data_IF_382663367824
#
_entry.id   IF_382663367824
#
_cell.length_a   1.000
_cell.length_b   1.000
_cell.length_c   1.000
_cell.angle_alpha   90.00
_cell.angle_beta   90.00
_cell.angle_gamma   90.00
#
_symmetry.space_group_name_H-M   'P 1'
#
loop_
_entity.id
_entity.type
_entity.pdbx_description
1 polymer ?
#
# COMPACT_ATOMS: atom_id res chain seq x y z
N UNK A 1 42.96 59.67 48.86
CA UNK A 1 43.25 59.99 46.76
C UNK A 1 42.46 59.52 45.86
N UNK A 2 41.27 59.49 45.46
CA UNK A 2 40.51 59.36 44.87
C UNK A 2 40.61 59.30 42.97
N UNK A 3 40.27 57.80 43.22
CA UNK A 3 40.55 57.43 41.50
C UNK A 3 39.21 56.54 41.22
N UNK A 4 38.09 57.09 40.02
CA UNK A 4 37.51 56.77 39.42
C UNK A 4 37.24 56.16 38.33
N UNK A 5 36.75 54.70 38.18
CA UNK A 5 37.29 54.48 36.86
C UNK A 5 35.79 53.68 36.44
N UNK A 6 35.18 54.22 35.48
CA UNK A 6 33.68 54.39 34.43
C UNK A 6 34.27 52.75 33.96
N UNK A 7 33.01 52.16 34.03
CA UNK A 7 32.79 50.76 33.42
C UNK A 7 31.86 51.64 32.83
N UNK A 8 32.17 51.52 31.50
CA UNK A 8 31.10 51.31 30.12
C UNK A 8 30.81 49.83 29.92
N UNK A 9 29.45 49.75 29.76
CA UNK A 9 28.82 48.62 29.18
C UNK A 9 28.14 48.69 27.98
N UNK A 10 28.72 47.95 27.03
CA UNK A 10 28.60 48.18 25.71
C UNK A 10 27.16 46.50 25.89
N UNK A 11 25.79 47.39 25.20
CA UNK A 11 25.11 46.36 24.84
C UNK A 11 25.07 45.56 23.62
N UNK A 12 25.64 44.42 23.83
CA UNK A 12 24.86 43.72 22.44
C UNK A 12 23.75 43.28 21.95
N UNK A 13 22.93 43.98 21.21
CA UNK A 13 21.82 43.39 20.79
C UNK A 13 21.21 42.05 20.16
N UNK A 14 21.32 41.32 20.84
CA UNK A 14 21.38 39.55 19.85
C UNK A 14 19.73 40.13 18.56
N UNK A 15 20.07 39.66 17.65
CA UNK A 15 18.55 39.99 16.66
C UNK A 15 18.71 38.30 16.35
N UNK A 16 17.34 37.75 17.33
CA UNK A 16 17.12 36.58 16.82
C UNK A 16 15.86 36.49 15.64
N UNK A 17 16.63 36.09 15.12
CA UNK A 17 15.70 35.86 13.43
C UNK A 17 14.73 34.43 13.78
N UNK A 18 13.67 34.88 13.67
CA UNK A 18 12.89 33.75 13.97
C UNK A 18 12.67 32.96 12.29
N UNK A 19 13.25 32.47 11.71
CA UNK A 19 12.62 31.40 10.50
C UNK A 19 11.65 31.05 10.76
N UNK A 20 10.33 31.33 10.22
CA UNK A 20 8.95 30.68 10.19
C UNK A 20 9.41 29.99 8.91
N UNK A 21 9.60 28.47 9.27
CA UNK A 21 9.78 27.11 8.33
C UNK A 21 8.27 26.81 7.52
N UNK A 22 7.50 27.35 7.03
CA UNK A 22 6.39 26.80 6.18
C UNK A 22 6.11 25.66 6.16
N UNK A 23 5.10 24.72 6.61
CA UNK A 23 5.22 23.47 6.09
C UNK A 23 4.90 23.31 4.98
N UNK A 24 5.45 22.83 4.10
CA UNK A 24 5.48 22.21 2.50
C UNK A 24 4.33 21.07 2.82
N UNK A 25 2.77 21.73 1.66
CA UNK A 25 1.74 20.56 1.86
C UNK A 25 2.55 19.79 0.95
N UNK A 26 2.33 18.41 1.47
CA UNK A 26 3.19 17.36 0.85
C UNK A 26 1.65 16.52 0.34
N UNK A 27 0.69 17.56 -0.72
CA UNK A 27 0.08 17.25 -1.29
C UNK A 27 0.25 16.21 -2.44
N UNK A 28 0.70 15.06 -2.18
CA UNK A 28 1.02 14.00 -3.13
C UNK A 28 -0.38 13.95 -3.99
N UNK A 29 -1.06 15.18 -4.56
CA UNK A 29 -2.16 14.96 -5.28
C UNK A 29 -2.56 13.65 -6.68
N UNK A 30 -2.86 12.51 -6.16
CA UNK A 30 -2.97 11.57 -6.98
C UNK A 30 -3.92 11.99 -8.30
N UNK A 31 -3.54 12.19 -9.54
CA UNK A 31 -3.71 12.92 -10.83
C UNK A 31 -4.42 11.98 -11.35
N UNK A 32 -5.61 12.49 -10.48
CA UNK A 32 -7.31 11.56 -11.31
C UNK A 32 -6.58 11.74 -12.60
N UNK A 33 -7.09 10.19 -13.37
CA UNK A 33 -6.91 9.58 -14.78
C UNK A 33 -8.08 10.94 -15.56
N UNK A 34 -7.52 11.32 -16.77
CA UNK A 34 -8.84 12.24 -16.97
C UNK A 34 -9.35 10.63 -18.57
N UNK A 35 -10.11 10.15 -18.65
CA UNK A 35 -10.77 9.30 -19.10
C UNK A 35 -11.52 10.19 -20.73
N UNK A 36 -11.05 9.60 -22.08
CA UNK A 36 -11.62 9.57 -23.23
C UNK A 36 -13.00 9.36 -23.23
N UNK A 37 -12.65 8.01 -22.65
CA UNK A 37 -13.92 7.13 -22.51
C UNK A 37 -14.00 6.02 -21.08
N UNK A 38 -15.14 5.81 -20.85
CA UNK A 38 -15.38 4.97 -19.47
C UNK A 38 -15.23 6.41 -18.41
N UNK A 39 -14.95 5.46 -17.27
CA UNK A 39 -15.03 6.27 -16.14
C UNK A 39 -13.20 6.23 -15.06
N UNK A 40 -13.21 6.87 -14.63
CA UNK A 40 -12.06 6.64 -14.22
C UNK A 40 -11.77 5.91 -12.79
N UNK A 41 -10.77 5.12 -12.40
CA UNK A 41 -11.23 3.84 -11.92
C UNK A 41 -9.68 3.48 -11.32
N UNK A 42 -9.92 2.22 -10.53
CA UNK A 42 -9.02 1.87 -9.72
C UNK A 42 -8.08 0.18 -9.75
N UNK A 43 -7.07 0.01 -11.10
CA UNK A 43 -7.36 -1.64 -11.14
C UNK A 43 -6.47 -2.02 -9.85
N UNK A 44 -6.84 -2.70 -8.93
CA UNK A 44 -5.79 -3.43 -7.67
C UNK A 44 -5.39 -4.79 -8.08
N UNK A 45 -4.13 -5.11 -8.06
CA UNK A 45 -4.00 -6.58 -8.29
C UNK A 45 -3.52 -6.84 -7.00
N UNK A 46 -3.96 -8.27 -6.51
CA UNK A 46 -3.54 -8.58 -5.28
C UNK A 46 -2.33 -9.72 -5.73
N UNK A 47 -1.56 -9.91 -4.80
CA UNK A 47 -0.77 -11.74 -5.58
C UNK A 47 -0.39 -12.51 -4.55
N UNK A 48 -1.13 -13.77 -4.45
CA UNK A 48 -1.43 -14.49 -3.11
C UNK A 48 -0.35 -15.54 -3.69
N UNK A 49 0.71 -15.67 -2.23
CA UNK A 49 0.85 -17.26 -2.36
C UNK A 49 0.69 -18.50 -2.15
N UNK A 50 0.54 -19.37 -2.65
CA UNK A 50 0.21 -21.07 -2.04
C UNK A 50 0.67 -21.51 -1.24
N UNK A 51 2.27 -21.75 -1.13
CA UNK A 51 2.92 -22.19 -0.19
C UNK A 51 2.52 -21.63 1.25
N UNK A 52 3.08 -22.88 2.19
CA UNK A 52 2.49 -22.69 3.59
C UNK A 52 3.87 -22.22 4.21
N UNK A 53 4.39 -21.90 5.28
CA UNK A 53 5.54 -22.10 6.02
C UNK A 53 5.65 -23.47 6.26
N UNK A 54 5.03 -24.45 6.92
CA UNK A 54 4.60 -25.95 6.95
C UNK A 54 3.32 -25.97 6.26
N UNK A 55 3.27 -27.48 6.36
CA UNK A 55 2.34 -28.27 5.55
C UNK A 55 1.90 -27.79 4.14
N UNK A 56 0.94 -28.96 3.76
CA UNK A 56 0.63 -28.81 2.16
C UNK A 56 0.23 -27.58 1.50
N UNK A 57 0.82 -26.91 0.47
CA UNK A 57 0.90 -26.05 -0.44
C UNK A 57 -1.42 -25.77 -0.39
N UNK A 58 -1.54 -24.66 -0.73
CA UNK A 58 -3.25 -24.17 -0.62
C UNK A 58 -4.13 -24.69 -1.93
N UNK A 59 -4.41 -25.52 -1.61
CA UNK A 59 -5.24 -26.29 -2.52
C UNK A 59 -6.30 -25.25 -3.46
N UNK A 60 -6.72 -25.75 -4.47
CA UNK A 60 -7.81 -25.06 -5.43
C UNK A 60 -9.06 -24.70 -4.79
N UNK A 61 -9.56 -25.96 -3.90
CA UNK A 61 -10.98 -25.81 -2.86
C UNK A 61 -10.39 -24.97 -1.97
N UNK A 62 -9.49 -24.91 -0.97
CA UNK A 62 -9.28 -23.57 -0.33
C UNK A 62 -9.37 -22.08 -0.88
N UNK A 63 -8.57 -22.09 -1.94
CA UNK A 63 -8.33 -20.76 -2.35
C UNK A 63 -9.99 -20.44 -3.21
N UNK A 64 -10.82 -21.05 -3.94
CA UNK A 64 -11.96 -21.34 -4.16
C UNK A 64 -12.91 -20.46 -2.94
N UNK A 65 -13.00 -21.34 -2.14
CA UNK A 65 -13.69 -21.02 -0.43
C UNK A 65 -13.31 -19.55 0.27
N UNK A 66 -11.89 -19.59 -0.42
CA UNK A 66 -11.57 -17.92 -0.25
C UNK A 66 -12.23 -16.94 -0.78
N UNK A 67 -12.26 -17.18 -2.30
CA UNK A 67 -12.70 -16.08 -3.07
C UNK A 67 -14.21 -15.86 -3.15
N UNK A 68 -15.13 -17.08 -2.75
CA UNK A 68 -16.11 -17.31 -3.16
C UNK A 68 -16.76 -16.05 -1.19
N UNK A 69 -16.03 -16.77 -0.07
CA UNK A 69 -16.22 -16.19 1.15
C UNK A 69 -15.58 -14.25 1.54
N UNK A 70 -14.69 -14.36 1.14
CA UNK A 70 -14.02 -12.95 1.27
C UNK A 70 -14.08 -12.13 0.35
N UNK A 71 -13.77 -12.61 -0.74
CA UNK A 71 -13.61 -11.73 -2.33
C UNK A 71 -14.98 -11.10 -2.60
N UNK A 72 -15.43 -11.87 -3.24
CA UNK A 72 -16.63 -11.87 -3.58
C UNK A 72 -17.60 -11.33 -3.28
N UNK A 73 -18.16 -11.32 -1.63
CA UNK A 73 -19.40 -10.26 -0.78
C UNK A 73 -18.14 -8.72 -0.62
N UNK A 74 -17.54 -8.73 -1.08
CA UNK A 74 -16.66 -7.03 -1.41
C UNK A 74 -16.62 -6.62 -2.84
N UNK A 75 -16.24 -7.13 -3.54
CA UNK A 75 -16.32 -7.18 -4.98
C UNK A 75 -17.17 -7.34 -5.70
N UNK A 76 -18.32 -7.24 -5.41
CA UNK A 76 -19.69 -7.30 -6.33
C UNK A 76 -19.89 -7.11 -8.00
N UNK A 77 -19.45 -6.22 -7.90
CA UNK A 77 -19.24 -6.10 -9.80
C UNK A 77 -18.62 -6.81 -10.68
N UNK A 78 -17.49 -7.68 -10.07
CA UNK A 78 -16.81 -8.50 -10.63
C UNK A 78 -15.21 -8.39 -10.19
N UNK A 79 -13.95 -9.89 -10.13
CA UNK A 79 -13.45 -10.16 -10.01
C UNK A 79 -12.40 -10.98 -11.13
N UNK A 80 -11.30 -11.39 -11.55
CA UNK A 80 -10.45 -11.63 -12.48
C UNK A 80 -9.27 -12.82 -11.58
N UNK A 81 -8.79 -14.15 -11.97
CA UNK A 81 -8.24 -14.77 -11.15
C UNK A 81 -7.35 -15.16 -12.32
N UNK A 82 -6.12 -15.15 -12.15
CA UNK A 82 -4.96 -15.50 -12.99
C UNK A 82 -4.00 -16.46 -12.28
N UNK A 83 -3.52 -17.54 -12.93
CA UNK A 83 -2.67 -18.37 -12.37
C UNK A 83 -1.27 -17.51 -12.80
N UNK A 84 -0.09 -17.62 -11.05
CA UNK A 84 1.24 -16.85 -11.71
C UNK A 84 2.17 -18.07 -11.09
N UNK A 85 3.28 -17.24 -11.33
CA UNK A 85 4.72 -18.02 -10.54
C UNK A 85 5.62 -16.90 -9.89
N UNK A 86 5.93 -16.80 -8.83
CA UNK A 86 6.61 -16.18 -8.04
C UNK A 86 8.07 -16.70 -8.06
N UNK A 87 8.79 -15.74 -8.13
CA UNK A 87 10.72 -16.31 -7.76
C UNK A 87 11.00 -15.05 -7.16
N UNK A 88 11.86 -15.20 -5.85
CA UNK A 88 12.68 -14.54 -5.67
C UNK A 88 13.82 -14.88 -4.75
N UNK A 89 14.47 -14.09 -4.73
CA UNK A 89 15.93 -14.08 -3.59
C UNK A 89 15.79 -14.12 -2.26
N UNK A 90 15.59 -15.04 -1.35
CA UNK A 90 16.04 -14.56 0.25
C UNK A 90 16.66 -14.26 1.02
N UNK A 91 16.37 -13.36 2.26
CA UNK A 91 17.66 -12.66 2.80
C UNK A 91 18.88 -14.03 3.03
N UNK A 92 18.25 -14.71 3.09
CA UNK A 92 19.10 -16.23 3.25
C UNK A 92 20.27 -16.48 1.90
N UNK A 93 20.19 -16.08 1.01
CA UNK A 93 20.65 -15.97 -0.13
C UNK A 93 19.93 -17.11 -1.10
N UNK A 94 19.14 -17.89 -0.98
CA UNK A 94 18.16 -18.75 -2.04
C UNK A 94 17.00 -18.37 -2.30
N UNK A 95 17.24 -19.26 -3.48
CA UNK A 95 16.10 -19.19 -4.64
C UNK A 95 14.75 -19.50 -4.24
N UNK A 96 13.96 -18.61 -3.76
CA UNK A 96 12.62 -19.16 -3.55
C UNK A 96 11.77 -19.22 -5.03
N UNK A 97 10.69 -19.95 -5.23
CA UNK A 97 9.75 -20.39 -6.16
C UNK A 97 8.16 -20.80 -5.50
N UNK A 98 7.35 -20.51 -5.98
CA UNK A 98 6.14 -20.81 -6.09
C UNK A 98 4.99 -20.73 -7.00
N UNK A 99 3.82 -21.12 -6.97
CA UNK A 99 2.82 -21.14 -7.42
C UNK A 99 1.55 -20.19 -6.83
N UNK A 100 1.52 -18.95 -7.27
CA UNK A 100 0.94 -18.03 -6.78
C UNK A 100 -0.60 -17.35 -7.50
N UNK A 101 -1.86 -17.01 -6.84
CA UNK A 101 -2.73 -16.25 -7.60
C UNK A 101 -2.53 -14.94 -7.72
N UNK A 102 -2.97 -14.42 -9.24
CA UNK A 102 -2.71 -13.03 -9.59
C UNK A 102 -4.51 -12.39 -9.18
N UNK A 103 -4.97 -11.93 -8.07
CA UNK A 103 -6.50 -11.20 -8.51
C UNK A 103 -6.42 -9.97 -8.46
N UNK A 104 -7.15 -9.70 -9.78
CA UNK A 104 -7.15 -8.69 -10.44
C UNK A 104 -9.08 -7.82 -10.08
N UNK A 105 -9.17 -6.77 -9.49
CA UNK A 105 -9.79 -5.77 -9.16
C UNK A 105 -10.08 -4.56 -9.95
N UNK A 106 -11.21 -4.28 -10.22
CA UNK A 106 -11.54 -3.07 -10.57
C UNK A 106 -12.41 -2.24 -9.78
N UNK A 107 -12.14 -1.12 -8.90
CA UNK A 107 -12.93 -0.64 -8.19
C UNK A 107 -13.17 0.97 -8.09
N UNK A 108 -14.16 1.53 -7.49
CA UNK A 108 -14.14 3.01 -7.77
C UNK A 108 -12.94 3.27 -6.27
N UNK A 109 -12.64 4.63 -6.75
CA UNK A 109 -11.51 5.60 -5.75
C UNK A 109 -12.39 5.65 -4.28
N UNK A 110 -12.01 5.29 -2.99
CA UNK A 110 -12.56 5.69 -1.97
C UNK A 110 -12.21 4.43 -0.65
N UNK A 111 -12.88 5.17 0.56
CA UNK A 111 -12.11 4.37 1.92
C UNK A 111 -12.93 3.06 1.93
N UNK A 112 -14.13 3.01 1.29
CA UNK A 112 -14.67 1.32 1.37
C UNK A 112 -13.61 0.35 0.58
N UNK A 113 -13.43 0.64 -0.39
CA UNK A 113 -12.85 0.06 -1.29
C UNK A 113 -10.91 -0.38 -0.95
N UNK A 114 -10.62 0.44 -0.25
CA UNK A 114 -9.20 0.17 0.75
C UNK A 114 -9.41 -0.23 1.91
N UNK A 115 -10.30 0.10 2.63
CA UNK A 115 -10.90 -1.29 3.95
C UNK A 115 -11.31 -2.58 3.50
N UNK A 116 -11.50 -2.81 2.18
CA UNK A 116 -11.99 -4.32 1.52
C UNK A 116 -10.79 -4.67 1.28
N UNK A 117 -10.19 -3.91 0.61
CA UNK A 117 -8.63 -4.41 -0.24
C UNK A 117 -7.85 -4.59 1.38
N UNK A 118 -7.69 -4.50 2.45
CA UNK A 118 -7.10 -4.49 3.46
C UNK A 118 -7.32 -5.72 4.05
N UNK A 119 -8.52 -5.71 4.16
CA UNK A 119 -9.60 -6.69 5.02
C UNK A 119 -8.90 -8.10 4.00
N UNK A 120 -8.78 -8.12 2.92
CA UNK A 120 -8.55 -9.27 2.01
C UNK A 120 -7.42 -9.86 2.47
N UNK A 121 -6.21 -8.78 2.38
CA UNK A 121 -4.96 -9.11 2.57
C UNK A 121 -4.66 -9.78 4.19
N UNK A 122 -5.19 -9.43 5.14
CA UNK A 122 -5.56 -9.46 6.25
C UNK A 122 -5.55 -10.82 6.95
N UNK A 123 -6.77 -10.97 5.91
CA UNK A 123 -8.03 -12.52 6.10
C UNK A 123 -6.93 -13.57 5.11
N UNK A 124 -6.36 -13.00 4.33
CA UNK A 124 -5.45 -14.20 3.99
C UNK A 124 -3.82 -14.53 4.56
N UNK A 125 -3.29 -13.85 5.02
CA UNK A 125 -2.42 -14.12 5.87
C UNK A 125 -2.51 -14.61 7.19
N UNK A 126 -3.49 -14.43 7.99
CA UNK A 126 -4.09 -14.96 8.96
C UNK A 126 -4.57 -16.39 9.03
N UNK A 127 -5.72 -16.83 7.69
CA UNK A 127 -6.14 -17.90 7.59
C UNK A 127 -4.88 -18.80 6.82
N UNK A 128 -4.01 -18.57 6.18
CA UNK A 128 -3.15 -19.83 5.61
C UNK A 128 -1.71 -19.49 5.76
N UNK A 129 -1.84 -18.77 7.06
CA UNK A 129 0.08 -18.38 7.85
C UNK A 129 0.68 -17.69 6.78
N UNK A 130 0.56 -17.26 5.64
CA UNK A 130 1.42 -16.11 5.12
C UNK A 130 2.06 -14.54 5.70
N UNK A 131 2.92 -14.36 4.92
CA UNK A 131 4.16 -13.23 5.81
C UNK A 131 3.43 -12.30 4.89
N UNK A 132 3.58 -11.82 3.90
CA UNK A 132 2.82 -10.84 2.64
C UNK A 132 1.51 -11.07 2.00
N UNK A 133 1.30 -10.24 1.01
CA UNK A 133 0.36 -10.04 -0.21
C UNK A 133 0.39 -8.96 -0.69
N UNK A 134 1.35 -9.19 -1.53
CA UNK A 134 1.62 -8.26 -2.63
C UNK A 134 0.31 -7.35 -3.19
N UNK A 135 0.29 -5.88 -2.95
CA UNK A 135 -0.51 -5.49 -3.80
C UNK A 135 -0.25 -4.05 -4.70
N UNK A 136 -0.71 -4.19 -6.06
CA UNK A 136 -0.18 -3.07 -7.09
C UNK A 136 -1.55 -2.53 -7.33
N UNK A 137 -1.29 -1.04 -7.78
CA UNK A 137 -2.37 -0.28 -7.74
C UNK A 137 -2.19 0.90 -9.29
N UNK A 138 -3.43 0.66 -10.27
CA UNK A 138 -2.65 1.45 -11.44
C UNK A 138 -4.02 1.92 -11.64
N UNK A 139 -4.17 3.41 -12.01
CA UNK A 139 -5.51 4.26 -12.66
C UNK A 139 -5.73 4.05 -14.01
N UNK A 140 -7.28 3.55 -14.13
CA UNK A 140 -7.47 2.90 -15.44
C UNK A 140 -8.74 3.57 -15.69
N UNK A 141 -8.83 3.70 -17.27
CA UNK A 141 -10.35 3.80 -17.67
C UNK A 141 -11.03 2.30 -17.83
N UNK A 142 -13.01 2.73 -17.62
CA UNK A 142 -13.06 1.63 -17.86
C UNK A 142 -14.65 2.15 -18.35
N UNK A 143 -14.73 1.37 -19.44
CA UNK A 143 -16.20 1.54 -20.17
C UNK A 143 -16.83 -0.33 -20.27
N UNK A 144 -18.15 0.04 -20.19
CA UNK A 144 -18.98 -1.61 -19.95
C UNK A 144 -19.74 -1.76 -21.81
#
# INVERSE_FOLDING_TARGET
>A
MKNTLLLATALTAALLTSGCVAPVPNTAQQKTATCSVGDPMTQTTLYFGLNRPTGPVISAAEWQSFVDRQVTPRFKDGLSVFDAKGQWLGNDGKLARENSKALMLIHALGKESETNIEALRSSYKQQFAQDSVMRVDTPVCVAF
#
